data_IF_906309959593
#
_entry.id   IF_906309959593
#
_cell.length_a   1.000
_cell.length_b   1.000
_cell.length_c   1.000
_cell.angle_alpha   90.00
_cell.angle_beta   90.00
_cell.angle_gamma   90.00
#
_symmetry.space_group_name_H-M   'P 1'
#
loop_
_entity.id
_entity.type
_entity.pdbx_description
1 polymer ?
#
# COMPACT_ATOMS: atom_id res chain seq x y z
N UNK A 1 1.19 -5.91 0.94
CA UNK A 1 1.43 -7.22 0.81
C UNK A 1 0.62 -7.72 -0.16
N UNK A 2 0.84 -8.70 -0.81
CA UNK A 2 -0.01 -9.27 -1.96
C UNK A 2 -0.92 -9.98 -1.13
N UNK A 3 -2.34 -10.56 -1.64
CA UNK A 3 -3.04 -11.30 -0.77
C UNK A 3 -4.02 -10.26 -0.08
N UNK A 4 -4.01 -9.31 0.16
CA UNK A 4 -4.85 -8.52 1.02
C UNK A 4 -5.53 -6.98 0.29
N UNK A 5 -6.58 -7.04 0.64
CA UNK A 5 -7.68 -6.43 -0.08
C UNK A 5 -8.62 -5.13 0.88
N UNK A 6 -8.89 -4.23 0.38
CA UNK A 6 -9.04 -3.30 1.07
C UNK A 6 -10.69 -2.86 0.47
N UNK A 7 -11.87 -2.88 1.20
CA UNK A 7 -13.51 -2.20 0.85
C UNK A 7 -13.21 -1.08 1.19
N UNK A 8 -13.95 -0.61 0.22
CA UNK A 8 -15.12 0.83 0.65
C UNK A 8 -16.62 0.69 0.31
N UNK A 9 -17.08 0.15 1.73
CA UNK A 9 -18.41 0.03 2.10
C UNK A 9 -18.43 -1.33 1.37
N UNK A 10 -19.90 -1.61 0.59
CA UNK A 10 -19.82 -2.91 -0.42
C UNK A 10 -19.83 -2.18 -1.79
N UNK A 11 -19.38 -1.35 -1.74
CA UNK A 11 -19.06 -0.47 -3.55
C UNK A 11 -18.13 -1.44 -4.45
N UNK A 12 -17.18 -1.34 -3.67
CA UNK A 12 -15.72 -1.42 -4.34
C UNK A 12 -15.05 -2.18 -3.24
N UNK A 13 -14.04 -2.60 -3.89
CA UNK A 13 -13.22 -3.62 -3.64
C UNK A 13 -11.74 -3.43 -3.93
N UNK A 14 -10.58 -3.28 -3.41
CA UNK A 14 -9.15 -3.45 -4.21
C UNK A 14 -8.62 -4.20 -3.67
N UNK A 15 -7.85 -5.74 -4.83
CA UNK A 15 -7.15 -6.77 -3.93
C UNK A 15 -5.63 -6.01 -4.63
N UNK A 16 -4.90 -6.65 -3.51
CA UNK A 16 -3.44 -6.73 -4.10
C UNK A 16 -3.22 -8.08 -4.40
N UNK A 17 -2.90 -8.05 -5.60
CA UNK A 17 -3.08 -9.63 -6.52
C UNK A 17 -1.42 -10.42 -6.44
N UNK A 18 -0.52 -9.35 -6.77
CA UNK A 18 1.14 -9.75 -7.23
C UNK A 18 1.70 -8.61 -6.84
N UNK A 19 3.16 -8.48 -6.50
CA UNK A 19 3.96 -7.16 -6.43
C UNK A 19 5.19 -7.67 -6.29
N UNK A 20 6.34 -7.27 -7.06
CA UNK A 20 7.96 -7.30 -7.39
C UNK A 20 8.21 -6.46 -5.87
N UNK A 21 7.38 -5.89 -5.12
CA UNK A 21 8.15 -5.84 -3.76
C UNK A 21 7.45 -6.11 -2.70
N UNK A 22 7.98 -6.20 -1.58
CA UNK A 22 7.34 -6.45 -0.40
C UNK A 22 5.98 -5.69 0.10
N UNK A 23 6.06 -4.69 0.42
CA UNK A 23 4.81 -3.69 0.51
C UNK A 23 4.78 -2.65 -0.45
N UNK A 24 3.30 -2.14 -0.54
CA UNK A 24 3.23 -0.80 -1.48
C UNK A 24 2.17 -0.16 -0.43
N UNK A 25 1.92 0.74 -1.01
CA UNK A 25 1.10 2.02 -0.02
C UNK A 25 0.20 2.61 -0.70
N UNK A 26 -1.59 2.20 -0.33
CA UNK A 26 -2.18 2.64 -0.49
C UNK A 26 -3.01 3.05 0.48
N UNK A 27 -3.56 4.13 -0.42
CA UNK A 27 -4.39 5.70 0.29
C UNK A 27 -5.68 5.62 -0.18
N UNK A 28 -6.36 5.83 0.35
CA UNK A 28 -7.78 5.79 0.09
C UNK A 28 -8.79 7.25 -0.14
N UNK A 29 -9.12 7.48 -0.97
CA UNK A 29 -9.50 8.58 -1.31
C UNK A 29 -11.33 8.73 -1.49
N UNK A 30 -12.14 8.20 -0.73
CA UNK A 30 -13.64 8.63 0.07
C UNK A 30 -14.02 9.25 0.58
N UNK A 31 -15.61 9.44 1.01
CA UNK A 31 -16.55 10.18 2.10
C UNK A 31 -15.56 8.89 3.14
N UNK A 32 -15.53 10.24 4.42
CA UNK A 32 -15.10 9.75 5.82
C UNK A 32 -16.18 9.03 6.24
N UNK A 33 -17.46 9.07 5.67
CA UNK A 33 -18.89 8.07 6.57
C UNK A 33 -18.87 6.77 5.57
N UNK A 34 -18.11 6.45 4.70
CA UNK A 34 -18.11 5.16 4.34
C UNK A 34 -17.44 4.36 5.12
N UNK A 35 -17.69 3.06 5.19
CA UNK A 35 -17.05 2.17 5.81
C UNK A 35 -15.57 1.97 5.16
N UNK A 36 -14.51 1.25 6.06
CA UNK A 36 -13.39 1.17 5.42
C UNK A 36 -13.10 -0.04 5.90
N UNK A 37 -12.53 -1.26 5.35
CA UNK A 37 -12.32 -2.78 5.63
C UNK A 37 -10.77 -2.81 4.94
N UNK A 38 -10.02 -3.31 5.77
CA UNK A 38 -8.68 -4.10 5.35
C UNK A 38 -8.76 -5.26 5.52
N UNK A 39 -8.21 -6.41 4.89
CA UNK A 39 -8.11 -7.91 5.53
C UNK A 39 -7.65 -9.18 4.78
N UNK A 40 -7.26 -10.42 4.49
CA UNK A 40 -6.88 -10.81 3.60
C UNK A 40 -7.84 -10.93 2.31
N UNK A 41 -7.04 -11.12 1.09
CA UNK A 41 -8.20 -11.28 0.00
C UNK A 41 -9.14 -12.39 -0.03
N UNK A 42 -8.58 -14.20 0.67
CA UNK A 42 -8.51 -15.07 0.39
C UNK A 42 -10.09 -15.51 1.70
N UNK A 43 -10.27 -13.93 2.30
CA UNK A 43 -12.02 -13.92 2.96
C UNK A 43 -12.72 -13.05 2.42
N UNK A 44 -11.97 -12.01 1.29
CA UNK A 44 -13.10 -11.15 1.23
C UNK A 44 -14.46 -11.10 0.18
N UNK A 45 -14.15 -12.31 -0.46
CA UNK A 45 -15.59 -12.59 -0.62
C UNK A 45 -17.06 -12.74 0.19
N UNK A 46 -16.18 -14.00 1.31
CA UNK A 46 -16.68 -14.36 2.32
C UNK A 46 -17.51 -13.18 3.05
N UNK A 47 -16.52 -12.09 3.21
CA UNK A 47 -16.57 -10.45 4.03
C UNK A 47 -17.47 -9.99 3.30
N UNK A 48 -17.68 -9.94 1.96
CA UNK A 48 -19.07 -9.24 0.99
C UNK A 48 -20.25 -9.96 1.00
N UNK A 49 -20.14 -11.37 0.96
CA UNK A 49 -21.80 -11.91 0.96
C UNK A 49 -22.41 -11.75 2.47
N UNK A 50 -21.53 -12.36 3.77
CA UNK A 50 -21.97 -11.94 5.16
C UNK A 50 -22.10 -10.69 5.44
N UNK A 51 -21.43 -9.43 5.07
CA UNK A 51 -21.45 -8.01 5.57
C UNK A 51 -21.90 -6.77 4.61
N UNK A 52 -22.53 -7.15 3.28
CA UNK A 52 -23.08 -6.41 2.65
C UNK A 52 -24.23 -5.76 3.51
N UNK A 53 -24.50 -4.49 3.28
CA UNK A 53 -25.72 -3.89 3.43
C UNK A 53 -25.75 -3.93 5.53
N UNK A 54 -24.33 -4.58 6.08
CA UNK A 54 -24.26 -4.55 7.97
C UNK A 54 -23.03 -3.74 8.26
N UNK A 55 -21.93 -4.41 7.86
CA UNK A 55 -20.48 -3.51 8.05
C UNK A 55 -19.74 -2.66 7.11
N UNK A 56 -20.28 -3.52 5.95
CA UNK A 56 -19.93 -2.89 4.37
C UNK A 56 -20.82 -2.02 4.10
N UNK A 57 -20.90 -0.75 4.54
CA UNK A 57 -21.86 0.32 4.33
C UNK A 57 -21.19 1.37 3.58
N UNK A 58 -21.99 2.09 2.57
CA UNK A 58 -22.61 1.61 1.83
C UNK A 58 -23.04 0.98 0.77
N UNK A 59 -24.01 -0.37 0.66
CA UNK A 59 -25.91 0.16 0.77
C UNK A 59 -25.99 0.04 2.25
N UNK A 60 -27.04 0.62 2.25
CA UNK A 60 -28.12 0.27 3.79
C UNK A 60 -28.96 -0.82 3.22
N UNK A 61 -28.36 -1.77 4.64
CA UNK A 61 -29.68 -3.46 3.88
C UNK A 61 -29.09 -3.93 2.50
N UNK A 62 -29.14 -5.15 2.83
CA UNK A 62 -28.42 -6.67 2.20
C UNK A 62 -29.00 -6.35 0.79
N UNK A 63 -30.61 -6.30 1.10
CA UNK A 63 -31.72 -6.30 -0.23
C UNK A 63 -31.30 -5.29 -1.36
N UNK A 64 -30.60 -3.95 -0.70
CA UNK A 64 -30.26 -2.80 -1.78
C UNK A 64 -29.34 -3.35 -2.20
N UNK A 65 -28.19 -4.18 -2.13
CA UNK A 65 -26.93 -4.24 -3.14
C UNK A 65 -27.31 -5.24 -4.32
N UNK A 66 -28.52 -6.40 -4.23
CA UNK A 66 -28.83 -6.93 -5.33
C UNK A 66 -29.32 -6.06 -6.37
N UNK A 67 -30.38 -4.78 -6.36
CA UNK A 67 -30.10 -3.86 -6.99
C UNK A 67 -28.91 -2.93 -7.97
N UNK A 68 -28.07 -2.85 -7.02
CA UNK A 68 -26.52 -2.35 -7.61
C UNK A 68 -26.00 -3.05 -8.88
N UNK A 69 -26.45 -4.00 -9.31
CA UNK A 69 -25.76 -4.77 -10.95
C UNK A 69 -25.47 -6.11 -10.60
N UNK A 70 -24.18 -6.32 -11.47
CA UNK A 70 -23.80 -7.61 -11.51
C UNK A 70 -22.00 -6.79 -10.99
N UNK A 71 -21.82 -8.04 -9.85
CA UNK A 71 -20.14 -7.13 -9.22
C UNK A 71 -19.30 -7.62 -10.12
N UNK A 72 -18.43 -6.90 -10.82
CA UNK A 72 -17.32 -7.71 -11.45
C UNK A 72 -15.80 -6.85 -11.38
N UNK A 73 -14.94 -7.63 -11.95
CA UNK A 73 -13.31 -7.66 -11.43
C UNK A 73 -12.69 -6.67 -12.69
N UNK A 74 -11.87 -5.94 -12.93
CA UNK A 74 -10.80 -5.62 -13.49
C UNK A 74 -9.55 -5.42 -12.86
N UNK A 75 -8.35 -6.18 -13.81
CA UNK A 75 -7.41 -6.04 -13.63
C UNK A 75 -6.72 -5.28 -14.07
N UNK A 76 -5.16 -4.37 -13.49
CA UNK A 76 -4.67 -3.44 -13.44
C UNK A 76 -3.29 -3.47 -12.98
N UNK A 77 -2.51 -3.34 -14.15
CA UNK A 77 -0.86 -3.30 -14.12
C UNK A 77 -0.21 -1.45 -13.85
N UNK A 78 0.28 -1.96 -12.23
CA UNK A 78 0.80 -1.07 -11.70
C UNK A 78 2.08 -0.60 -11.50
N UNK A 79 2.76 0.45 -11.59
CA UNK A 79 4.53 0.19 -11.39
C UNK A 79 5.10 1.69 -11.42
N UNK A 80 6.22 1.66 -10.46
CA UNK A 80 6.63 3.16 -9.72
C UNK A 80 7.80 3.08 -9.21
N UNK A 81 8.68 4.06 -9.40
CA UNK A 81 9.84 4.37 -9.32
C UNK A 81 10.66 4.96 -7.76
N UNK A 82 9.43 5.34 -7.02
CA UNK A 82 10.01 6.05 -5.72
C UNK A 82 9.25 5.57 -4.63
N UNK A 83 9.35 5.68 -3.50
CA UNK A 83 8.52 5.80 -2.71
C UNK A 83 8.28 6.96 -2.43
N UNK A 84 8.54 7.88 -2.36
CA UNK A 84 8.67 9.61 -1.90
C UNK A 84 6.99 9.86 -2.96
N UNK A 85 6.91 9.42 -3.84
CA UNK A 85 5.22 10.20 -4.67
C UNK A 85 5.01 8.73 -4.56
N UNK A 86 3.68 8.91 -4.85
CA UNK A 86 2.76 7.85 -5.26
C UNK A 86 2.53 8.06 -6.92
N UNK A 87 2.70 6.60 -7.42
CA UNK A 87 2.87 6.33 -8.82
C UNK A 87 1.68 6.79 -9.23
N UNK A 88 0.51 6.33 -9.17
CA UNK A 88 -0.90 6.23 -10.07
C UNK A 88 -2.38 6.45 -9.71
N UNK A 89 -3.04 7.01 -9.77
CA UNK A 89 -4.64 6.66 -8.99
C UNK A 89 -5.05 5.84 -10.12
N UNK A 90 -6.02 4.96 -9.04
CA UNK A 90 -7.40 4.45 -9.33
C UNK A 90 -8.43 5.02 -9.55
N UNK A 91 -9.02 5.36 -10.45
CA UNK A 91 -10.73 6.36 -10.01
C UNK A 91 -11.73 5.45 -10.34
N UNK A 92 -12.55 5.63 -9.23
CA UNK A 92 -13.84 4.81 -9.53
C UNK A 92 -14.99 5.77 -9.74
N UNK A 93 -15.38 5.87 -10.73
CA UNK A 93 -16.44 7.10 -10.76
C UNK A 93 -17.36 7.00 -9.58
N UNK A 94 -18.18 8.27 -9.10
CA UNK A 94 -19.20 8.63 -8.36
C UNK A 94 -18.43 8.26 -6.93
N UNK A 95 -17.18 7.35 -6.48
CA UNK A 95 -17.36 7.13 -5.21
C UNK A 95 -15.66 8.10 -4.69
N UNK A 96 -15.07 7.66 -5.48
CA UNK A 96 -13.33 8.41 -4.82
C UNK A 96 -11.92 7.39 -6.03
N UNK A 97 -11.10 7.43 -5.25
CA UNK A 97 -9.96 6.53 -6.13
C UNK A 97 -8.67 6.41 -4.79
N UNK A 98 -8.29 5.23 -5.39
CA UNK A 98 -7.25 4.88 -4.58
C UNK A 98 -5.59 5.23 -5.33
N UNK A 99 -4.72 5.93 -4.12
CA UNK A 99 -3.43 6.41 -4.56
C UNK A 99 -2.71 5.46 -4.29
N UNK A 100 -1.84 5.03 -5.13
CA UNK A 100 -0.90 3.60 -5.19
C UNK A 100 0.43 4.14 -5.12
N UNK A 101 1.26 3.92 -4.20
CA UNK A 101 2.56 4.36 -4.10
C UNK A 101 3.73 2.92 -3.74
N UNK A 102 4.00 2.68 -4.74
CA UNK A 102 5.41 1.81 -4.66
C UNK A 102 6.80 1.92 -5.48
N UNK A 103 8.11 1.15 -5.54
CA UNK A 103 9.32 1.10 -6.19
C UNK A 103 9.42 -0.22 -6.37
N UNK A 104 8.58 -0.33 -7.69
CA UNK A 104 8.42 -1.77 -8.32
C UNK A 104 7.21 -1.97 -9.20
N UNK A 105 6.63 -3.04 -9.67
CA UNK A 105 5.60 -3.25 -9.67
C UNK A 105 4.84 -4.13 -9.24
N UNK A 106 2.81 -3.88 -9.85
CA UNK A 106 2.35 -4.73 -8.81
C UNK A 106 0.98 -4.78 -9.56
N UNK A 107 0.39 -5.67 -9.71
CA UNK A 107 -0.98 -6.47 -10.07
C UNK A 107 -2.68 -5.99 -9.42
N UNK A 108 -2.85 -5.32 -9.39
CA UNK A 108 -4.09 -4.93 -8.66
C UNK A 108 -5.56 -5.27 -9.24
N UNK A 109 -6.30 -6.02 -8.60
CA UNK A 109 -8.16 -6.19 -9.51
C UNK A 109 -8.79 -5.45 -8.32
N UNK A 110 -9.27 -4.45 -8.88
CA UNK A 110 -10.52 -3.40 -8.70
C UNK A 110 -12.00 -4.34 -8.94
N UNK A 111 -12.58 -4.35 -7.90
CA UNK A 111 -14.01 -4.90 -7.80
C UNK A 111 -15.15 -3.54 -7.68
N UNK A 112 -16.15 -3.85 -8.44
CA UNK A 112 -17.25 -2.85 -8.65
C UNK A 112 -18.34 -3.45 -9.33
N UNK A 113 -19.18 -2.74 -9.37
CA UNK A 113 -21.16 -3.09 -10.10
C UNK A 113 -20.78 -2.63 -11.48
N UNK A 114 -21.12 -3.55 -12.63
CA UNK A 114 -21.24 -3.17 -13.86
C UNK A 114 -22.24 -1.76 -14.13
N UNK A 115 -21.11 -0.94 -15.35
CA UNK A 115 -21.34 0.39 -15.41
C UNK A 115 -21.01 1.37 -14.51
N UNK A 116 -20.38 0.90 -14.13
CA UNK A 116 -19.49 1.62 -13.00
C UNK A 116 -18.01 2.23 -13.55
N UNK A 117 -17.79 2.81 -13.88
CA UNK A 117 -15.88 3.30 -14.69
C UNK A 117 -15.03 3.29 -13.38
N UNK A 118 -14.18 2.37 -14.24
CA UNK A 118 -12.74 2.50 -13.21
C UNK A 118 -11.73 2.99 -14.40
N UNK A 119 -10.99 4.01 -14.40
CA UNK A 119 -9.55 4.62 -14.79
C UNK A 119 -8.47 4.73 -14.06
N UNK A 120 -7.12 4.36 -14.71
CA UNK A 120 -6.34 4.83 -13.99
C UNK A 120 -5.73 6.02 -14.50
N UNK A 121 -4.93 7.06 -13.88
CA UNK A 121 -4.88 8.46 -14.03
C UNK A 121 -3.11 8.73 -13.01
N UNK A 122 -2.78 9.71 -13.61
CA UNK A 122 -1.87 10.79 -13.03
C UNK A 122 -2.02 10.57 -11.37
N UNK A 123 -0.94 10.39 -10.75
CA UNK A 123 -1.41 10.98 -9.03
C UNK A 123 -1.65 12.06 -8.77
N UNK A 124 -3.06 12.69 -8.46
CA UNK A 124 -3.12 13.63 -8.23
C UNK A 124 -2.74 14.69 -6.92
N UNK A 125 -2.12 13.46 -5.75
CA UNK A 125 -1.75 13.93 -4.57
C UNK A 125 -0.40 13.26 -4.82
N UNK A 126 0.82 14.22 -5.20
CA UNK A 126 1.67 13.13 -5.42
C UNK A 126 2.60 12.92 -4.15
N UNK A 127 3.56 13.85 -3.07
CA UNK A 127 3.95 13.80 -1.92
C UNK A 127 3.28 12.54 -0.78
N UNK A 128 3.49 11.74 -0.61
CA UNK A 128 3.07 11.13 0.67
C UNK A 128 3.79 11.73 1.85
N UNK A 129 3.17 11.53 2.89
CA UNK A 129 3.47 12.16 4.42
C UNK A 129 4.58 11.82 5.04
N UNK A 130 5.84 12.28 5.22
CA UNK A 130 7.44 11.81 5.45
C UNK A 130 7.19 11.12 6.51
N UNK A 131 6.25 11.26 7.84
CA UNK A 131 5.62 10.38 8.88
C UNK A 131 5.50 8.93 9.04
N UNK A 132 4.87 9.02 7.98
CA UNK A 132 4.26 7.28 7.23
C UNK A 132 5.69 6.23 6.86
N UNK A 133 6.82 6.60 6.96
CA UNK A 133 8.09 6.10 6.87
C UNK A 133 8.52 5.39 7.68
N UNK A 134 8.41 5.84 8.80
CA UNK A 134 9.62 5.98 10.11
C UNK A 134 8.81 4.34 10.37
N UNK A 135 10.00 3.63 10.77
CA UNK A 135 10.28 2.24 11.62
C UNK A 135 9.35 2.43 12.89
N UNK A 136 7.77 1.34 12.81
CA UNK A 136 6.96 1.38 13.91
C UNK A 136 6.15 2.52 13.77
N UNK A 137 6.28 3.04 12.61
CA UNK A 137 4.58 4.11 12.51
C UNK A 137 3.54 3.56 12.76
N UNK A 138 2.89 2.06 13.38
CA UNK A 138 2.13 1.80 13.61
C UNK A 138 2.06 1.29 15.42
N UNK A 139 3.44 2.00 15.58
CA UNK A 139 3.45 1.81 17.46
C UNK A 139 3.13 3.51 17.62
N UNK A 140 3.08 3.27 19.00
CA UNK A 140 2.90 4.55 19.95
C UNK A 140 4.44 5.35 19.60
N UNK A 141 4.49 6.98 19.17
CA UNK A 141 5.22 7.72 19.29
C UNK A 141 6.54 7.36 19.94
N UNK A 142 6.51 7.06 20.96
CA UNK A 142 7.70 6.58 21.97
C UNK A 142 8.60 5.89 21.58
N UNK A 143 7.41 4.77 21.25
CA UNK A 143 8.04 3.35 20.57
C UNK A 143 8.95 3.50 19.51
N UNK A 144 8.20 4.07 18.29
CA UNK A 144 8.46 4.43 17.02
C UNK A 144 9.84 5.23 17.03
N UNK A 145 9.81 6.32 17.78
CA UNK A 145 10.97 7.02 18.28
C UNK A 145 12.35 6.13 18.80
N UNK A 146 12.24 5.89 19.82
CA UNK A 146 13.48 4.35 20.01
C UNK A 146 13.66 3.64 18.98
N UNK A 147 12.74 3.25 18.49
CA UNK A 147 13.47 2.18 17.26
C UNK A 147 13.82 2.67 16.37
N UNK A 148 13.77 3.98 15.87
CA UNK A 148 14.47 4.99 14.83
C UNK A 148 15.82 4.96 15.24
N UNK A 149 15.93 5.74 16.97
CA UNK A 149 17.10 5.55 17.09
C UNK A 149 18.26 4.36 17.15
N UNK A 150 17.47 3.37 17.99
CA UNK A 150 18.83 2.47 17.23
C UNK A 150 19.04 1.71 16.25
N UNK A 151 18.19 2.20 15.22
CA UNK A 151 18.40 1.80 13.58
C UNK A 151 19.43 2.79 13.33
N UNK A 152 19.11 4.02 13.22
CA UNK A 152 20.20 4.95 13.33
C UNK A 152 21.78 4.97 13.76
N UNK A 153 21.46 4.40 15.11
CA UNK A 153 22.72 4.15 16.03
C UNK A 153 23.54 3.14 15.62
N UNK A 154 22.88 1.77 14.97
CA UNK A 154 23.11 0.60 14.28
C UNK A 154 23.86 0.54 12.87
N UNK A 155 23.69 1.82 12.39
CA UNK A 155 23.52 1.80 10.89
C UNK A 155 25.40 2.63 11.04
N UNK A 156 24.69 3.58 11.83
CA UNK A 156 26.29 4.44 12.22
C UNK A 156 27.77 3.80 12.27
N UNK A 157 27.43 2.53 13.43
CA UNK A 157 28.12 1.61 13.46
C UNK A 157 28.68 0.84 12.24
N UNK A 158 27.79 0.25 11.35
CA UNK A 158 28.06 -0.71 10.24
C UNK A 158 28.83 -0.12 9.47
N UNK A 159 28.30 1.85 9.44
CA UNK A 159 29.47 2.54 8.33
C UNK A 159 30.53 2.58 8.98
N UNK A 160 30.95 2.80 10.10
CA UNK A 160 32.40 3.14 10.53
C UNK A 160 32.95 1.82 10.80
N UNK A 161 32.46 0.83 11.00
CA UNK A 161 33.46 -0.51 10.47
C UNK A 161 33.56 -0.86 9.03
N UNK A 162 32.73 -0.52 8.31
CA UNK A 162 33.09 -0.56 7.11
C UNK A 162 34.50 0.31 6.53
N UNK A 163 34.09 2.16 6.92
CA UNK A 163 35.80 2.38 7.00
C UNK A 163 36.79 1.67 7.43
N UNK A 164 36.90 1.37 8.60
CA UNK A 164 37.59 0.68 9.16
C UNK A 164 38.14 -0.57 8.45
N UNK A 165 37.52 -1.33 7.91
CA UNK A 165 37.93 -2.21 7.13
C UNK A 165 38.68 -2.15 5.76
N UNK A 166 38.45 -0.64 5.35
CA UNK A 166 38.70 -0.28 3.90
C UNK A 166 39.82 -0.06 3.78
N UNK A 167 40.01 0.74 4.91
CA UNK A 167 41.56 1.38 5.66
C UNK A 167 42.39 0.49 5.80
N UNK A 168 42.14 -0.82 6.51
CA UNK A 168 43.06 -1.85 7.02
C UNK A 168 43.37 -2.87 5.59
N UNK A 169 42.43 -2.76 4.68
CA UNK A 169 43.15 -3.68 3.40
C UNK A 169 44.10 -2.57 2.24
N UNK A 170 43.53 -1.48 2.67
CA UNK A 170 44.64 -0.34 1.26
C UNK A 170 46.23 -0.35 1.93
N UNK A 171 46.41 -0.20 3.66
CA UNK A 171 47.67 -0.72 4.08
C UNK A 171 48.56 -1.99 4.10
N UNK A 172 47.64 -2.85 3.54
CA UNK A 172 48.80 -4.30 3.25
C UNK A 172 48.58 -4.50 2.12
N UNK A 173 48.98 -3.42 0.85
CA UNK A 173 48.87 -3.56 -0.04
C UNK A 173 50.35 -3.04 -0.94
N UNK A 174 51.22 -2.13 0.10
CA UNK A 174 52.26 -1.72 -0.11
C UNK A 174 53.60 -2.17 0.63
N UNK A 175 53.32 -3.74 0.84
CA UNK A 175 55.06 -4.32 1.50
C UNK A 175 55.73 -5.75 0.72
N UNK A 176 55.27 -5.40 -0.96
CA UNK A 176 55.72 -6.30 -2.16
C UNK A 176 56.32 -5.63 -3.13
N UNK A 177 57.47 -4.53 -2.78
CA UNK A 177 58.43 -4.42 -3.63
C UNK A 177 60.16 -3.94 -3.35
N UNK A 178 60.28 -5.29 -3.37
CA UNK A 178 62.20 -5.30 -2.71
C UNK A 178 63.09 -5.40 -4.36
#
# INVERSE_FOLDING_TARGET
>A
QAGQSVHIGGLTRLDLLEASVQTIYVTVWASANISLHLGKTENAEELRDKHVGIRLQPPVAAERATELGQWTERRIDVSGVSWDVNSTDIAVSGLGWYSLGLKGNATVAVHTFDGIDVTQRDAMILHRAKFLERPGFLLPIAIANAIGEETRKKNERLNAQQQSDDDDDDDLSDDESA
#
